data_IF_648900898879
#
_entry.id   IF_648900898879
#
_cell.length_a   1.000
_cell.length_b   1.000
_cell.length_c   1.000
_cell.angle_alpha   90.00
_cell.angle_beta   90.00
_cell.angle_gamma   90.00
#
_symmetry.space_group_name_H-M   'P 1'
#
loop_
_entity.id
_entity.type
_entity.pdbx_description
1 polymer ?
#
# COMPACT_ATOMS: atom_id res chain seq x y z
N UNK A 1 -41.70 12.49 2.24
CA UNK A 1 -40.35 13.08 2.49
C UNK A 1 -39.27 12.79 1.12
N UNK A 2 -39.19 13.97 0.71
CA UNK A 2 -37.91 13.87 -0.56
C UNK A 2 -36.73 13.52 0.31
N UNK A 3 -36.12 12.23 -0.39
CA UNK A 3 -34.99 11.66 0.04
C UNK A 3 -33.83 12.70 -0.74
N UNK A 4 -33.35 13.50 0.15
CA UNK A 4 -32.09 14.13 0.00
C UNK A 4 -31.28 13.12 -0.88
N UNK A 5 -30.65 13.07 -1.90
CA UNK A 5 -29.66 12.29 -2.23
C UNK A 5 -28.24 12.83 -2.11
N UNK A 6 -27.77 12.30 -0.60
CA UNK A 6 -26.66 12.80 -0.07
C UNK A 6 -25.65 12.10 -1.45
N UNK A 7 -24.78 13.60 -1.50
CA UNK A 7 -23.80 14.20 -2.32
C UNK A 7 -22.29 12.88 -1.49
N UNK A 8 -21.93 11.95 -1.91
CA UNK A 8 -20.67 11.27 -1.92
C UNK A 8 -19.33 11.85 -2.18
N UNK A 9 -19.32 12.58 -3.28
CA UNK A 9 -18.37 13.21 -3.98
C UNK A 9 -17.27 13.80 -3.02
N UNK A 10 -17.43 14.53 -1.82
CA UNK A 10 -16.53 14.35 -0.52
C UNK A 10 -16.02 13.46 0.36
N UNK A 11 -16.88 12.19 0.37
CA UNK A 11 -16.86 11.15 0.83
C UNK A 11 -15.66 10.73 0.00
N UNK A 12 -15.92 10.66 -1.04
CA UNK A 12 -14.71 10.14 -2.13
C UNK A 12 -13.04 10.81 -1.97
N UNK A 13 -13.04 12.40 -1.81
CA UNK A 13 -12.21 13.11 -1.74
C UNK A 13 -11.30 12.52 -0.21
N UNK A 14 -12.45 12.66 0.66
CA UNK A 14 -11.69 12.51 1.94
C UNK A 14 -10.48 10.94 1.62
N UNK A 15 -11.39 10.08 1.39
CA UNK A 15 -10.56 8.50 1.19
C UNK A 15 -9.33 9.02 -0.35
N UNK A 16 -9.55 9.69 -0.74
CA UNK A 16 -8.48 9.81 -2.02
C UNK A 16 -7.16 10.67 -0.84
N UNK A 17 -8.00 11.54 -0.24
CA UNK A 17 -6.88 12.19 0.33
C UNK A 17 -6.49 11.10 1.60
N UNK A 18 -7.25 10.40 2.22
CA UNK A 18 -6.45 9.30 3.03
C UNK A 18 -5.18 8.25 2.62
N UNK A 19 -5.79 8.20 1.06
CA UNK A 19 -4.90 7.22 0.92
C UNK A 19 -3.43 8.03 0.72
N UNK A 20 -3.47 9.42 0.24
CA UNK A 20 -2.18 10.58 -0.53
C UNK A 20 -1.81 10.63 1.28
N UNK A 21 -2.19 10.87 2.63
CA UNK A 21 -1.67 10.78 3.41
C UNK A 21 -1.23 9.31 3.82
N UNK A 22 -1.29 8.07 3.86
CA UNK A 22 -1.05 7.09 3.91
C UNK A 22 0.43 7.14 3.12
N UNK A 23 0.37 7.38 1.67
CA UNK A 23 1.68 7.23 0.89
C UNK A 23 2.94 7.98 1.47
N UNK A 24 2.44 9.38 2.14
CA UNK A 24 3.28 10.32 2.64
C UNK A 24 3.98 9.58 3.91
N UNK A 25 3.26 9.15 4.99
CA UNK A 25 3.72 8.52 5.80
C UNK A 25 5.01 7.46 5.78
N UNK A 26 3.98 6.73 4.88
CA UNK A 26 5.00 5.06 4.48
C UNK A 26 6.20 5.93 3.70
N UNK A 27 6.57 6.41 2.92
CA UNK A 27 7.50 7.11 1.57
C UNK A 27 8.38 8.03 1.92
N UNK A 28 7.61 9.22 2.97
CA UNK A 28 8.47 10.34 3.50
C UNK A 28 9.74 10.14 4.00
N UNK A 29 9.67 9.33 5.03
CA UNK A 29 11.02 9.33 6.46
C UNK A 29 11.97 8.52 5.75
N UNK A 30 12.04 7.42 4.96
CA UNK A 30 13.02 6.61 3.83
C UNK A 30 14.37 8.25 3.56
N UNK A 31 13.58 8.94 2.98
CA UNK A 31 14.02 10.23 1.92
C UNK A 31 14.55 11.24 3.01
N UNK A 32 14.87 10.84 3.89
CA UNK A 32 15.27 11.74 5.47
C UNK A 32 16.25 11.31 6.35
N UNK A 33 17.02 9.64 5.49
CA UNK A 33 17.81 8.83 6.40
C UNK A 33 19.36 9.83 5.97
N UNK A 34 19.32 10.23 4.97
CA UNK A 34 20.89 10.83 5.01
C UNK A 34 20.83 12.11 5.56
N UNK A 35 19.90 12.29 5.58
CA UNK A 35 19.38 14.17 6.91
C UNK A 35 19.82 13.88 7.96
N UNK A 36 19.03 12.71 8.53
CA UNK A 36 19.41 11.94 10.12
C UNK A 36 20.68 11.51 10.32
N UNK A 37 21.30 10.98 9.37
CA UNK A 37 23.08 10.67 9.79
C UNK A 37 23.78 11.73 9.40
N UNK A 38 23.88 12.97 8.43
CA UNK A 38 24.44 13.82 8.78
C UNK A 38 23.98 14.85 10.25
N UNK A 39 22.97 15.07 10.52
CA UNK A 39 22.70 15.70 11.76
C UNK A 39 22.79 15.41 13.02
N UNK A 40 22.27 13.85 13.37
CA UNK A 40 22.45 13.27 14.28
C UNK A 40 23.32 12.20 14.63
N UNK A 41 24.14 12.27 13.49
CA UNK A 41 24.91 10.96 13.80
C UNK A 41 24.76 9.90 13.68
N UNK A 42 23.12 9.24 13.60
CA UNK A 42 22.67 8.19 13.42
C UNK A 42 23.17 7.14 12.16
N UNK A 43 23.87 5.88 12.55
CA UNK A 43 24.09 5.12 11.63
C UNK A 43 23.25 4.26 10.77
N UNK A 44 23.43 4.28 9.42
CA UNK A 44 22.84 3.64 8.37
C UNK A 44 22.13 2.64 8.46
N UNK A 45 22.87 1.55 9.38
CA UNK A 45 22.28 0.68 9.40
C UNK A 45 21.02 0.58 10.80
N UNK A 46 21.12 1.15 11.53
CA UNK A 46 19.69 1.91 12.88
C UNK A 46 18.38 2.18 12.44
N UNK A 47 18.82 2.54 11.13
CA UNK A 47 17.69 3.62 10.33
C UNK A 47 16.86 2.21 9.65
N UNK A 48 16.99 1.08 9.30
CA UNK A 48 16.52 0.05 9.42
C UNK A 48 15.40 -0.43 10.16
N UNK A 49 15.55 0.43 11.66
CA UNK A 49 14.40 0.10 12.33
C UNK A 49 13.36 1.18 12.24
N UNK A 50 13.37 2.14 11.42
CA UNK A 50 12.36 2.90 10.86
C UNK A 50 10.98 2.17 9.92
N UNK A 51 10.87 1.51 8.99
CA UNK A 51 10.40 0.83 8.41
C UNK A 51 9.94 -0.41 9.59
N UNK A 52 10.86 -1.38 9.59
CA UNK A 52 10.39 -2.05 11.04
C UNK A 52 9.43 -2.09 11.93
N UNK A 53 9.31 -0.77 12.35
CA UNK A 53 8.70 -0.32 13.45
C UNK A 53 7.39 0.18 12.65
N UNK A 54 7.36 0.93 11.39
CA UNK A 54 6.41 1.21 10.65
C UNK A 54 5.35 0.21 10.41
N UNK A 55 5.65 -0.89 10.05
CA UNK A 55 5.14 -2.34 9.44
C UNK A 55 4.99 -2.70 10.87
N UNK A 56 5.17 -3.05 11.96
CA UNK A 56 5.01 -3.95 12.76
C UNK A 56 3.85 -3.44 13.73
N UNK A 57 3.81 -1.83 13.39
CA UNK A 57 2.79 -1.25 14.07
C UNK A 57 1.39 -1.32 13.21
N UNK A 58 1.85 -1.53 11.83
CA UNK A 58 0.48 -1.68 10.67
C UNK A 58 -0.17 -2.82 11.11
N UNK A 59 0.15 -3.76 11.01
CA UNK A 59 -0.29 -5.06 11.01
C UNK A 59 -0.73 -5.24 12.60
N UNK A 60 -0.14 -4.72 13.85
CA UNK A 60 -0.61 -4.87 14.99
C UNK A 60 -2.10 -3.80 14.51
N UNK A 61 -2.09 -2.74 14.25
CA UNK A 61 -3.21 -2.03 14.13
C UNK A 61 -4.28 -2.50 13.25
N UNK A 62 -3.93 -3.47 12.22
CA UNK A 62 -4.82 -4.30 10.82
C UNK A 62 -5.56 -5.55 12.32
N UNK A 63 -4.26 -6.15 12.57
CA UNK A 63 -5.08 -7.20 13.81
C UNK A 63 -6.03 -6.63 14.69
N UNK A 64 -6.21 -5.35 15.45
CA UNK A 64 -6.78 -4.89 16.46
C UNK A 64 -8.11 -4.55 15.51
N UNK A 65 -8.09 -3.89 14.18
CA UNK A 65 -9.54 -3.75 13.87
C UNK A 65 -10.11 -4.67 13.44
N UNK A 66 -9.45 -5.67 12.45
CA UNK A 66 -9.63 -7.23 12.55
C UNK A 66 -10.37 -7.84 13.55
N UNK A 67 -10.38 -7.90 14.89
CA UNK A 67 -10.43 -7.87 16.18
C UNK A 67 -11.69 -7.66 17.23
N UNK A 68 -11.63 -6.18 16.92
CA UNK A 68 -13.05 -5.65 17.19
C UNK A 68 -14.00 -5.35 16.23
N UNK A 69 -15.22 -5.53 16.52
CA UNK A 69 -16.66 -5.49 15.98
C UNK A 69 -17.09 -4.05 15.98
N UNK A 70 -17.42 -3.31 16.73
CA UNK A 70 -17.80 -2.23 17.17
C UNK A 70 -16.62 -1.03 16.60
N UNK A 71 -16.53 -0.74 15.62
CA UNK A 71 -15.55 0.27 14.95
C UNK A 71 -16.43 1.60 14.90
N UNK A 72 -16.51 2.69 15.08
CA UNK A 72 -17.10 4.11 15.00
C UNK A 72 -15.77 4.53 13.94
N UNK A 73 -16.27 4.23 12.31
CA UNK A 73 -15.70 4.75 11.16
C UNK A 73 -14.87 5.88 11.51
N UNK A 74 -16.41 6.89 11.36
CA UNK A 74 -15.92 8.41 11.60
C UNK A 74 -15.01 8.65 12.84
N UNK A 75 -14.98 8.54 13.55
CA UNK A 75 -14.48 8.45 14.97
C UNK A 75 -12.94 8.21 14.74
N UNK A 76 -12.66 6.53 14.05
CA UNK A 76 -11.21 6.31 13.66
C UNK A 76 -10.81 6.47 12.52
N UNK A 77 -11.15 7.49 11.58
CA UNK A 77 -10.83 7.74 10.45
C UNK A 77 -10.14 8.80 10.76
N UNK A 78 -10.97 9.90 11.61
CA UNK A 78 -10.54 11.11 12.08
C UNK A 78 -9.17 10.62 12.94
N UNK A 79 -9.20 9.99 13.83
CA UNK A 79 -8.05 9.63 14.15
C UNK A 79 -6.74 9.27 13.86
N UNK A 80 -7.10 8.57 12.53
CA UNK A 80 -5.55 7.97 12.11
C UNK A 80 -5.07 9.40 10.89
N UNK A 81 -5.99 10.45 10.87
CA UNK A 81 -5.59 11.68 10.31
C UNK A 81 -4.83 12.40 11.20
N UNK A 82 -5.42 12.55 12.88
CA UNK A 82 -4.64 13.38 13.36
C UNK A 82 -3.61 12.74 14.24
N UNK A 83 -3.52 11.15 14.02
CA UNK A 83 -2.19 10.80 14.17
C UNK A 83 -0.81 10.55 13.44
N UNK A 84 -1.57 10.66 12.04
CA UNK A 84 -0.78 10.89 10.79
C UNK A 84 -0.16 12.64 10.91
N UNK A 85 -0.90 13.33 11.27
CA UNK A 85 -0.47 14.90 11.51
C UNK A 85 0.15 14.65 12.49
N UNK A 86 0.19 14.48 13.52
CA UNK A 86 0.85 14.35 14.77
C UNK A 86 2.66 13.91 14.93
N UNK A 87 2.23 12.84 13.85
CA UNK A 87 3.85 12.02 13.90
C UNK A 87 4.61 12.96 12.57
N UNK A 88 4.07 13.03 11.85
CA UNK A 88 4.86 14.28 10.86
C UNK A 88 5.33 15.26 11.44
N UNK A 89 4.35 16.19 12.39
CA UNK A 89 5.01 17.34 12.68
C UNK A 89 5.70 17.16 14.16
N UNK A 90 5.23 16.30 14.88
CA UNK A 90 6.29 15.86 15.64
C UNK A 90 8.12 15.09 15.39
N UNK A 91 7.97 14.65 14.31
CA UNK A 91 8.82 14.94 13.37
C UNK A 91 10.12 15.78 12.97
N UNK A 92 9.76 16.77 13.01
CA UNK A 92 10.49 18.47 12.67
C UNK A 92 11.08 18.32 14.31
N UNK A 93 10.55 18.24 15.29
CA UNK A 93 11.00 18.92 16.78
C UNK A 93 11.30 17.67 17.94
N UNK A 94 10.44 16.28 17.98
CA UNK A 94 10.87 15.47 18.86
C UNK A 94 12.37 14.76 18.91
N UNK A 95 13.06 14.52 17.86
CA UNK A 95 14.31 13.99 17.64
C UNK A 95 15.19 14.69 18.29
N UNK A 96 15.08 16.01 18.34
CA UNK A 96 16.17 17.01 18.93
C UNK A 96 15.84 16.86 20.93
N UNK A 97 14.65 16.85 21.12
CA UNK A 97 14.36 16.70 22.18
C UNK A 97 14.95 15.62 23.02
N UNK A 98 15.25 14.63 22.76
CA UNK A 98 15.56 13.44 23.37
C UNK A 98 17.43 13.06 23.27
N UNK A 99 17.65 12.33 24.56
CA UNK A 99 19.61 12.25 24.23
C UNK A 99 19.94 10.95 23.14
N UNK A 100 18.37 10.51 22.60
CA UNK A 100 19.23 8.88 21.52
C UNK A 100 17.74 10.09 20.47
N UNK A 101 17.72 10.65 19.77
CA UNK A 101 17.43 11.27 18.89
C UNK A 101 16.51 10.01 17.72
N UNK A 102 16.99 8.80 17.77
CA UNK A 102 16.81 7.63 17.11
C UNK A 102 15.15 7.43 17.85
N UNK A 103 15.46 7.49 18.84
CA UNK A 103 14.12 6.92 19.85
C UNK A 103 12.90 7.98 19.49
N UNK A 104 13.09 9.34 19.26
CA UNK A 104 12.11 10.62 19.26
C UNK A 104 11.75 10.23 17.66
N UNK A 105 12.40 9.84 16.95
CA UNK A 105 11.51 9.30 15.03
C UNK A 105 11.18 8.39 15.27
N UNK A 106 11.35 6.99 16.54
CA UNK A 106 10.85 5.79 16.21
C UNK A 106 9.24 6.20 16.93
N UNK A 107 9.29 6.85 17.97
CA UNK A 107 8.05 7.92 18.47
C UNK A 107 7.25 7.96 17.87
N UNK A 108 7.81 9.19 16.90
CA UNK A 108 6.89 10.00 15.85
C UNK A 108 6.45 8.89 14.47
N UNK A 109 7.26 7.70 14.08
CA UNK A 109 6.77 6.70 13.43
C UNK A 109 5.73 5.51 13.28
N UNK A 110 5.94 5.34 14.90
CA UNK A 110 4.93 4.69 15.78
C UNK A 110 3.45 5.37 15.87
N UNK A 111 3.59 7.12 16.06
CA UNK A 111 2.15 7.61 16.19
C UNK A 111 1.59 7.83 14.82
N UNK A 112 2.57 8.08 13.18
CA UNK A 112 1.43 7.84 12.06
C UNK A 112 1.30 6.52 11.74
N UNK A 113 2.42 5.52 11.85
CA UNK A 113 2.08 4.42 11.63
C UNK A 113 0.52 4.05 11.39
N UNK A 114 0.45 4.02 13.48
CA UNK A 114 -1.37 4.36 13.60
C UNK A 114 -1.98 4.56 12.68
N UNK A 115 -1.91 5.69 12.47
CA UNK A 115 -3.03 6.44 11.47
C UNK A 115 -2.42 5.57 9.93
N UNK A 116 -1.36 5.51 9.52
CA UNK A 116 -1.57 4.36 8.57
C UNK A 116 -2.20 3.08 8.21
N UNK A 117 -2.23 2.11 9.04
CA UNK A 117 -3.06 1.53 9.73
C UNK A 117 -4.74 1.13 9.30
N UNK A 118 -5.02 2.71 10.52
CA UNK A 118 -6.38 3.20 10.09
C UNK A 118 -7.04 3.65 9.42
N UNK A 119 -6.13 4.19 7.55
CA UNK A 119 -6.23 4.86 6.86
C UNK A 119 -6.54 3.35 6.23
N UNK A 120 -5.74 2.31 6.50
CA UNK A 120 -5.68 1.37 4.97
C UNK A 120 -6.89 0.33 5.40
N UNK A 121 -7.13 0.11 6.42
CA UNK A 121 -8.46 -0.78 7.01
C UNK A 121 -9.89 -0.28 6.60
N UNK A 122 -10.08 1.35 6.85
CA UNK A 122 -11.13 2.03 6.98
C UNK A 122 -11.80 2.48 5.80
N UNK A 123 -10.70 3.22 4.82
CA UNK A 123 -11.14 3.57 3.64
C UNK A 123 -11.51 3.04 2.42
N UNK A 124 -11.53 1.66 2.51
CA UNK A 124 -11.87 0.38 1.25
C UNK A 124 -13.33 0.37 2.04
N UNK A 125 -14.19 0.00 2.94
CA UNK A 125 -15.00 -0.39 3.70
C UNK A 125 -16.09 1.11 3.24
N UNK A 126 -15.49 1.83 3.72
CA UNK A 126 -15.78 3.69 3.48
C UNK A 126 -16.66 3.82 2.32
N UNK A 127 -15.59 3.49 0.96
CA UNK A 127 -16.25 3.64 -0.32
C UNK A 127 -17.19 2.77 -0.75
N UNK A 128 -16.76 1.01 -0.30
CA UNK A 128 -17.62 0.02 -0.86
C UNK A 128 -19.17 0.14 -0.08
N UNK A 129 -19.27 1.03 0.69
CA UNK A 129 -20.75 1.15 1.80
C UNK A 129 -21.34 1.90 0.48
N UNK A 130 -20.57 3.59 0.33
CA UNK A 130 -21.37 4.24 -0.52
C UNK A 130 -21.88 3.86 -1.94
N UNK A 131 -22.77 4.76 -2.42
CA UNK A 131 -24.22 3.70 -3.11
C UNK A 131 -23.04 3.77 -4.83
N UNK A 132 -22.10 3.74 -5.09
CA UNK A 132 -21.91 3.90 -6.24
C UNK A 132 -21.94 3.01 -7.29
N UNK A 133 -22.49 3.06 -8.79
CA UNK A 133 -22.87 2.01 -9.36
C UNK A 133 -21.90 1.47 -9.92
N UNK A 134 -20.35 1.68 -9.94
CA UNK A 134 -18.89 1.14 -10.33
C UNK A 134 -18.06 1.02 -8.98
N UNK A 135 -18.70 -0.42 -8.07
CA UNK A 135 -17.87 -0.33 -6.72
C UNK A 135 -16.21 -0.76 -7.20
N UNK A 136 -16.26 -1.71 -8.20
CA UNK A 136 -15.04 -2.29 -8.37
C UNK A 136 -13.68 -0.90 -8.86
N UNK A 137 -14.48 -0.42 -9.87
CA UNK A 137 -14.38 0.98 -10.83
C UNK A 137 -13.84 2.13 -9.63
N UNK A 138 -14.25 2.08 -7.93
CA UNK A 138 -13.79 3.09 -7.48
C UNK A 138 -12.86 2.61 -6.79
N UNK A 139 -12.76 1.13 -5.92
CA UNK A 139 -11.86 0.80 -5.41
C UNK A 139 -10.64 0.77 -6.20
N UNK A 140 -10.64 0.47 -7.45
CA UNK A 140 -9.16 0.89 -8.35
C UNK A 140 -8.81 2.20 -8.17
N UNK A 141 -9.88 3.17 -8.35
CA UNK A 141 -9.53 4.86 -8.38
C UNK A 141 -8.96 5.04 -6.87
N UNK A 142 -9.21 4.72 -5.77
CA UNK A 142 -9.14 4.72 -4.50
C UNK A 142 -7.64 4.23 -4.09
N UNK A 143 -7.22 3.03 -4.45
CA UNK A 143 -5.98 2.94 -4.32
C UNK A 143 -4.80 3.38 -5.14
N UNK A 144 -5.35 4.11 -6.37
CA UNK A 144 -4.70 4.74 -7.25
C UNK A 144 -3.99 5.73 -6.66
N UNK A 145 -4.54 6.52 -5.77
CA UNK A 145 -3.94 7.60 -4.51
C UNK A 145 -3.24 7.64 -4.34
N UNK A 146 -3.24 6.07 -3.84
CA UNK A 146 -1.91 5.78 -2.84
C UNK A 146 -0.29 6.05 -3.66
N UNK A 147 -0.54 5.55 -5.15
CA UNK A 147 0.60 5.52 -5.89
C UNK A 147 1.17 7.00 -6.72
N UNK A 148 0.02 7.72 -6.57
CA UNK A 148 -0.21 9.55 -6.58
C UNK A 148 0.46 10.02 -5.46
N UNK A 149 0.30 9.17 -4.45
CA UNK A 149 0.87 10.01 -3.61
C UNK A 149 2.60 9.34 -3.17
N UNK A 150 2.59 7.91 -3.39
CA UNK A 150 3.87 7.95 -3.41
C UNK A 150 5.04 8.44 -4.37
N UNK A 151 4.35 9.16 -5.63
CA UNK A 151 5.25 9.67 -6.75
C UNK A 151 5.14 11.34 -6.10
N UNK A 152 3.99 11.28 -5.80
CA UNK A 152 4.00 13.25 -5.67
C UNK A 152 4.79 12.85 -4.23
N UNK A 153 4.94 12.51 -3.38
CA UNK A 153 6.05 12.61 -2.23
C UNK A 153 7.42 12.61 -2.20
N UNK A 154 7.74 11.34 -3.47
CA UNK A 154 9.16 11.77 -3.69
C UNK A 154 9.50 12.89 -5.03
N UNK A 155 9.20 13.33 -5.86
CA UNK A 155 9.01 14.13 -6.80
C UNK A 155 9.10 15.63 -5.88
N UNK A 156 8.13 15.83 -5.29
CA UNK A 156 8.02 16.91 -4.23
C UNK A 156 8.83 17.14 -3.54
N UNK A 157 9.41 16.01 -2.51
CA UNK A 157 10.54 16.20 -1.63
C UNK A 157 11.85 16.32 -2.33
N UNK A 158 11.97 15.71 -3.34
CA UNK A 158 13.17 15.94 -4.26
C UNK A 158 13.31 16.93 -4.98
N UNK A 159 12.24 17.71 -5.15
CA UNK A 159 12.42 18.84 -6.10
C UNK A 159 12.52 20.23 -4.49
N UNK A 160 11.77 20.06 -3.35
CA UNK A 160 12.54 20.98 -2.54
C UNK A 160 13.76 20.76 -1.76
N UNK A 161 14.25 19.50 -1.68
CA UNK A 161 15.57 19.28 -1.48
C UNK A 161 16.51 19.70 -2.64
N UNK A 162 16.34 20.17 -3.69
CA UNK A 162 16.84 20.53 -4.78
C UNK A 162 17.00 22.18 -4.92
N UNK A 163 15.53 22.71 -4.58
CA UNK A 163 15.47 23.70 -4.18
C UNK A 163 16.15 24.83 -3.37
N UNK A 164 15.75 23.90 -2.04
CA UNK A 164 15.76 24.94 -0.49
C UNK A 164 17.05 24.23 0.35
N UNK A 165 17.67 22.93 0.21
CA UNK A 165 18.28 22.12 0.26
C UNK A 165 17.67 21.14 1.50
N UNK A 166 18.83 19.67 2.17
CA UNK A 166 18.52 19.09 2.01
C UNK A 166 18.58 19.35 3.71
N UNK A 167 18.70 20.46 4.08
CA UNK A 167 18.96 21.22 6.04
C UNK A 167 17.50 21.67 6.32
N UNK A 168 16.62 21.71 5.31
CA UNK A 168 15.11 22.78 5.80
C UNK A 168 14.24 20.88 5.59
N UNK A 169 14.81 20.40 5.55
CA UNK A 169 13.82 19.12 6.04
C UNK A 169 12.76 19.07 7.22
N UNK A 170 12.66 19.78 8.00
CA UNK A 170 12.17 20.08 8.82
C UNK A 170 10.93 20.90 8.73
N UNK A 171 10.88 21.91 7.29
CA UNK A 171 10.23 22.63 6.91
C UNK A 171 9.02 21.60 6.02
N UNK A 172 9.51 21.10 5.29
CA UNK A 172 9.01 19.91 4.61
C UNK A 172 8.04 18.78 5.22
N UNK A 173 8.72 18.30 6.42
CA UNK A 173 7.94 17.80 7.22
C UNK A 173 6.91 18.08 7.74
N UNK A 174 6.47 19.67 8.08
CA UNK A 174 5.26 20.48 8.59
C UNK A 174 4.47 20.80 7.12
N UNK A 175 5.23 20.70 6.05
CA UNK A 175 4.37 21.30 4.60
C UNK A 175 3.57 19.63 4.73
N UNK A 176 4.36 18.53 4.45
CA UNK A 176 3.61 17.22 4.46
C UNK A 176 2.25 16.79 5.73
N UNK A 177 2.46 17.44 6.98
CA UNK A 177 1.65 17.31 7.63
C UNK A 177 0.08 17.96 7.37
N UNK A 178 0.51 19.48 6.53
CA UNK A 178 -0.88 19.91 6.00
C UNK A 178 -2.11 19.24 5.59
N UNK A 179 -1.47 18.56 4.93
CA UNK A 179 -2.35 17.07 4.40
C UNK A 179 -3.45 16.65 4.78
N UNK A 180 -3.04 15.65 5.90
CA UNK A 180 -3.61 15.02 7.13
C UNK A 180 -4.56 15.94 8.16
N UNK A 181 -4.05 16.99 8.54
CA UNK A 181 -4.49 18.33 9.00
C UNK A 181 -5.70 18.72 7.84
N UNK A 182 -5.60 19.15 7.05
CA UNK A 182 -6.93 19.52 5.62
C UNK A 182 -8.04 18.70 5.91
N UNK A 183 -7.44 16.75 5.52
CA UNK A 183 -8.31 15.73 5.48
C UNK A 183 -9.13 15.50 6.73
N UNK A 184 -8.85 16.24 7.91
CA UNK A 184 -9.79 15.68 9.19
C UNK A 184 -10.70 16.64 9.13
N UNK A 185 -10.81 17.88 8.62
CA UNK A 185 -12.11 18.51 7.97
C UNK A 185 -13.14 17.81 7.14
N UNK A 186 -12.62 17.17 6.07
CA UNK A 186 -12.79 16.18 5.40
C UNK A 186 -13.96 15.35 5.77
N UNK A 187 -13.01 14.70 6.65
CA UNK A 187 -13.96 13.26 7.46
C UNK A 187 -14.39 13.86 8.21
N UNK A 188 -14.61 14.96 8.66
CA UNK A 188 -15.34 15.36 10.05
C UNK A 188 -17.12 16.12 9.41
N UNK A 189 -17.07 16.63 8.04
CA UNK A 189 -18.12 16.82 7.64
C UNK A 189 -18.91 16.16 6.41
N UNK A 190 -17.81 15.13 5.54
CA UNK A 190 -18.49 14.23 4.57
C UNK A 190 -19.71 12.94 4.98
N UNK A 191 -20.48 12.99 4.12
CA UNK A 191 -21.56 11.71 4.56
C UNK A 191 -20.24 10.52 4.85
N UNK A 192 -21.01 9.52 5.79
CA UNK A 192 -20.75 8.12 5.98
C UNK A 192 -21.82 7.19 5.58
N UNK A 193 -22.00 5.82 5.24
CA UNK A 193 -23.00 5.14 5.23
C UNK A 193 -22.25 4.50 6.43
N UNK A 194 -24.02 4.00 6.96
CA UNK A 194 -23.68 2.65 7.63
C UNK A 194 -22.87 1.43 7.07
N UNK A 195 -21.50 1.14 7.62
CA UNK A 195 -21.04 -0.34 7.01
C UNK A 195 -21.97 -0.84 7.72
N UNK A 196 -22.64 -1.88 7.22
CA UNK A 196 -23.21 -3.48 7.63
C UNK A 196 -23.46 -3.45 9.40
N UNK A 197 -24.47 -2.50 9.67
CA UNK A 197 -24.36 -3.48 11.30
C UNK A 197 -23.25 -4.49 11.85
N UNK A 198 -21.97 -3.79 12.43
CA UNK A 198 -21.00 -4.68 13.20
C UNK A 198 -21.74 -5.95 13.78
N UNK A 199 -22.98 -5.65 14.46
CA UNK A 199 -23.39 -7.13 15.05
C UNK A 199 -23.67 -8.11 14.34
N UNK A 200 -24.07 -7.82 12.56
CA UNK A 200 -24.76 -9.16 11.82
C UNK A 200 -23.22 -9.50 10.91
N UNK A 201 -22.46 -8.41 11.08
CA UNK A 201 -21.08 -9.30 10.42
C UNK A 201 -20.33 -10.01 11.08
N UNK A 202 -19.73 -10.96 10.15
CA UNK A 202 -18.93 -12.28 10.58
C UNK A 202 -17.73 -11.70 11.34
N UNK A 203 -17.34 -12.53 12.53
CA UNK A 203 -16.30 -12.29 13.46
C UNK A 203 -15.09 -13.14 12.90
N UNK A 204 -14.08 -12.41 12.81
CA UNK A 204 -12.45 -12.53 12.57
C UNK A 204 -12.44 -14.32 12.89
N UNK A 205 -13.05 -14.92 13.62
CA UNK A 205 -12.98 -16.50 14.11
C UNK A 205 -13.94 -17.02 12.94
N UNK A 206 -15.23 -16.39 12.82
CA UNK A 206 -15.81 -17.19 11.48
C UNK A 206 -15.32 -17.34 10.76
N UNK A 207 -14.23 -15.62 9.84
CA UNK A 207 -14.46 -15.28 8.55
C UNK A 207 -13.02 -16.69 8.50
N UNK A 208 -11.78 -16.81 9.46
CA UNK A 208 -11.22 -17.73 9.29
C UNK A 208 -11.77 -19.08 9.30
N UNK A 209 -12.56 -19.64 9.87
CA UNK A 209 -13.09 -21.04 9.66
C UNK A 209 -13.88 -20.70 8.23
N UNK A 210 -14.47 -19.79 7.77
CA UNK A 210 -14.77 -19.76 6.63
C UNK A 210 -14.01 -20.52 5.37
N UNK A 211 -14.69 -22.06 4.51
CA UNK A 211 -13.33 -22.56 3.50
C UNK A 211 -13.38 -21.62 2.45
N UNK A 212 -14.51 -21.07 2.19
CA UNK A 212 -14.55 -19.72 1.45
C UNK A 212 -14.02 -18.57 1.11
N UNK A 213 -13.48 -18.45 2.44
CA UNK A 213 -12.38 -16.66 2.73
C UNK A 213 -10.94 -17.38 2.41
N UNK A 214 -10.73 -18.63 2.75
CA UNK A 214 -9.02 -18.89 3.09
C UNK A 214 -8.41 -18.45 1.14
N UNK A 215 -9.12 -18.96 0.06
CA UNK A 215 -8.23 -18.50 -0.94
C UNK A 215 -8.18 -17.24 -1.24
N UNK A 216 -9.24 -16.52 -0.74
CA UNK A 216 -8.60 -15.43 -1.06
C UNK A 216 -7.57 -14.67 -0.07
N UNK A 217 -7.11 -14.87 1.18
CA UNK A 217 -6.49 -14.85 1.97
C UNK A 217 -5.07 -15.45 1.00
N UNK A 218 -5.15 -16.04 0.97
CA UNK A 218 -3.71 -16.52 -0.17
C UNK A 218 -3.59 -15.67 -1.36
N UNK A 219 -4.94 -15.46 -1.97
CA UNK A 219 -4.76 -14.22 -3.01
C UNK A 219 -4.26 -12.60 -2.57
N UNK A 220 -4.62 -12.60 -1.39
CA UNK A 220 -3.82 -11.02 -1.04
C UNK A 220 -2.53 -11.35 -0.64
N UNK A 221 -2.47 -12.37 0.27
CA UNK A 221 -0.62 -12.53 0.36
C UNK A 221 -0.17 -12.91 -0.64
N UNK A 222 -0.54 -13.20 -2.03
CA UNK A 222 0.29 -13.33 -3.35
C UNK A 222 0.14 -12.50 -3.76
N UNK A 223 -0.95 -11.30 -3.65
CA UNK A 223 -0.81 -10.38 -4.08
C UNK A 223 0.28 -9.35 -3.74
N UNK A 224 0.23 -8.73 -2.15
CA UNK A 224 1.51 -8.28 -1.74
C UNK A 224 2.50 -8.72 -2.08
N UNK A 225 2.56 -9.93 -1.99
CA UNK A 225 4.09 -10.27 -1.88
C UNK A 225 4.41 -10.11 -3.35
N UNK A 226 3.56 -10.19 -4.47
CA UNK A 226 3.74 -9.64 -6.07
C UNK A 226 4.49 -8.19 -6.52
N UNK A 227 3.32 -7.25 -5.50
CA UNK A 227 3.81 -5.83 -5.27
C UNK A 227 5.26 -5.57 -4.61
N UNK A 228 5.16 -6.18 -3.38
CA UNK A 228 6.56 -5.73 -2.76
C UNK A 228 7.70 -6.05 -2.68
N UNK A 229 7.87 -7.30 -3.08
CA UNK A 229 8.82 -7.74 -4.13
C UNK A 229 10.06 -6.79 -5.12
N UNK A 230 8.75 -6.32 -6.09
CA UNK A 230 9.05 -5.61 -7.41
C UNK A 230 9.89 -4.61 -7.04
N UNK A 231 8.94 -3.98 -5.67
CA UNK A 231 8.93 -2.68 -6.04
C UNK A 231 9.81 -2.48 -4.76
N UNK A 232 10.40 -3.37 -3.90
CA UNK A 232 11.10 -3.30 -3.06
C UNK A 232 12.75 -3.05 -3.21
N UNK A 233 13.08 -4.26 -4.46
CA UNK A 233 14.26 -4.46 -4.78
C UNK A 233 14.70 -3.85 -6.02
N UNK A 234 13.42 -3.05 -6.40
CA UNK A 234 13.62 -2.41 -8.07
C UNK A 234 15.04 -1.46 -7.88
N UNK A 235 15.25 -0.99 -6.93
CA UNK A 235 16.57 0.36 -7.22
C UNK A 235 17.81 -0.77 -6.89
N UNK A 236 17.69 -1.34 -5.41
CA UNK A 236 19.12 -2.28 -5.02
C UNK A 236 18.98 -2.99 -6.74
N UNK A 237 18.52 -3.48 -7.37
CA UNK A 237 18.58 -4.47 -8.76
C UNK A 237 19.01 -3.96 -9.64
N UNK A 238 18.29 -2.59 -9.99
CA UNK A 238 18.97 -1.16 -10.97
C UNK A 238 20.47 -1.32 -10.39
N UNK A 239 20.89 -1.01 -10.07
CA UNK A 239 21.93 -0.49 -9.26
C UNK A 239 23.21 -2.01 -8.98
N UNK A 240 22.98 -2.55 -8.36
CA UNK A 240 23.92 -4.02 -7.77
C UNK A 240 23.28 -4.60 -9.42
N UNK A 241 23.05 -5.09 -10.35
CA UNK A 241 22.61 -6.00 -10.95
C UNK A 241 23.07 -5.83 -12.33
N UNK A 242 22.56 -4.44 -12.95
CA UNK A 242 22.48 -3.60 -14.08
C UNK A 242 23.63 -2.34 -14.47
N UNK A 243 24.16 -1.99 -13.37
CA UNK A 243 25.65 -1.90 -13.13
C UNK A 243 24.79 0.14 -13.28
N UNK A 244 23.16 0.35 -13.05
CA UNK A 244 23.19 1.52 -13.51
C UNK A 244 22.83 2.42 -12.40
N UNK A 245 23.20 4.01 -12.40
CA UNK A 245 23.68 4.94 -11.45
C UNK A 245 22.25 4.85 -10.65
N UNK A 246 22.45 4.67 -8.82
CA UNK A 246 21.63 4.92 -7.98
C UNK A 246 20.32 6.16 -7.89
N UNK A 247 20.83 7.25 -8.35
CA UNK A 247 19.55 8.25 -8.84
C UNK A 247 18.51 7.67 -9.75
N UNK A 248 19.51 7.57 -10.65
CA UNK A 248 18.37 6.48 -11.92
C UNK A 248 17.91 5.81 -11.66
N UNK A 249 18.18 4.53 -11.06
CA UNK A 249 17.75 3.26 -10.38
C UNK A 249 16.75 3.34 -9.57
N UNK A 250 16.91 4.24 -8.63
CA UNK A 250 15.30 5.06 -7.72
C UNK A 250 14.31 5.51 -8.55
N UNK A 251 14.50 6.60 -9.93
CA UNK A 251 13.49 7.23 -10.40
C UNK A 251 12.92 5.89 -11.16
N UNK A 252 14.13 5.52 -11.92
CA UNK A 252 13.10 4.44 -13.15
C UNK A 252 12.64 2.86 -12.49
N UNK A 253 13.03 2.08 -11.27
CA UNK A 253 12.54 0.86 -10.69
C UNK A 253 11.66 1.66 -9.93
N UNK A 254 11.63 2.28 -8.56
CA UNK A 254 10.23 2.19 -7.32
C UNK A 254 9.38 3.67 -8.08
N UNK A 255 10.30 4.41 -8.50
CA UNK A 255 9.35 5.63 -9.16
C UNK A 255 8.29 4.93 -10.13
N UNK A 256 9.12 4.54 -11.01
CA UNK A 256 8.64 4.31 -12.56
C UNK A 256 7.26 2.75 -12.02
N UNK A 257 8.41 1.91 -11.21
CA UNK A 257 7.02 1.01 -10.70
C UNK A 257 5.11 1.29 -10.40
N UNK A 258 5.65 2.58 -9.29
CA UNK A 258 4.20 3.35 -8.58
C UNK A 258 3.79 4.01 -9.70
N UNK A 259 4.03 4.34 -10.79
CA UNK A 259 3.67 5.18 -11.57
C UNK A 259 2.56 4.44 -12.71
N UNK A 260 3.34 3.58 -13.52
CA UNK A 260 2.74 2.30 -13.67
C UNK A 260 1.69 1.81 -13.28
N UNK A 261 1.91 1.40 -12.35
CA UNK A 261 0.70 0.84 -10.96
C UNK A 261 -0.10 2.17 -10.84
N UNK A 262 -0.20 3.23 -10.91
CA UNK A 262 -1.04 4.08 -10.80
C UNK A 262 -1.89 4.11 -12.00
N UNK A 263 -1.34 4.47 -13.23
CA UNK A 263 -2.20 4.68 -14.45
C UNK A 263 -2.78 3.58 -14.32
N UNK A 264 -2.44 1.80 -14.76
CA UNK A 264 -3.34 1.04 -14.36
C UNK A 264 -4.69 1.13 -13.28
N UNK A 265 -4.48 1.27 -11.88
CA UNK A 265 -5.34 1.36 -11.22
C UNK A 265 -6.35 2.33 -11.90
N UNK A 266 -6.14 3.94 -12.02
CA UNK A 266 -6.99 4.92 -12.78
C UNK A 266 -7.67 4.63 -13.91
N UNK A 267 -6.89 3.23 -14.83
CA UNK A 267 -7.53 3.03 -15.90
C UNK A 267 -8.42 2.31 -16.05
N UNK A 268 -8.45 1.18 -14.57
CA UNK A 268 -9.67 0.30 -14.65
C UNK A 268 -10.62 0.84 -13.85
N UNK A 269 -9.73 1.74 -13.20
CA UNK A 269 -11.58 2.62 -12.52
C UNK A 269 -12.23 3.23 -13.54
N UNK A 270 -11.53 3.84 -14.57
CA UNK A 270 -12.72 4.31 -15.34
C UNK A 270 -12.87 3.94 -16.75
N UNK A 271 -12.86 2.86 -17.11
CA UNK A 271 -13.04 1.82 -18.38
C UNK A 271 -13.00 0.11 -17.91
N UNK A 272 -12.60 -0.15 -16.55
CA UNK A 272 -12.71 -1.34 -16.57
C UNK A 272 -14.29 -1.57 -15.76
N UNK A 273 -15.50 -1.24 -16.28
CA UNK A 273 -16.90 -1.08 -16.01
C UNK A 273 -17.12 -2.30 -16.37
N UNK A 274 -16.47 -2.75 -17.33
CA UNK A 274 -17.53 -4.07 -18.32
C UNK A 274 -16.62 -5.09 -18.64
N UNK A 275 -15.64 -5.11 -17.84
CA UNK A 275 -14.41 -6.26 -17.90
C UNK A 275 -14.89 -7.19 -16.56
N UNK A 276 -15.15 -8.44 -17.03
CA UNK A 276 -14.98 -9.70 -15.64
C UNK A 276 -13.75 -9.29 -14.85
N UNK A 277 -13.36 -8.55 -13.52
CA UNK A 277 -12.61 -8.04 -12.61
C UNK A 277 -11.81 -10.27 -12.02
N UNK A 278 -12.31 -10.81 -12.49
CA UNK A 278 -11.58 -12.09 -12.34
C UNK A 278 -10.61 -12.63 -13.56
N UNK A 279 -11.23 -12.22 -14.48
CA UNK A 279 -10.70 -12.68 -15.99
C UNK A 279 -9.53 -11.50 -15.73
N UNK A 280 -9.81 -10.50 -15.55
CA UNK A 280 -8.65 -9.37 -15.81
C UNK A 280 -7.56 -9.50 -15.22
N UNK A 281 -7.85 -9.75 -13.33
CA UNK A 281 -6.95 -10.29 -12.60
C UNK A 281 -5.78 -11.03 -13.20
N UNK A 282 -6.60 -11.99 -13.62
CA UNK A 282 -5.74 -13.82 -13.72
C UNK A 282 -4.76 -13.05 -15.25
N UNK A 283 -5.59 -12.67 -16.25
CA UNK A 283 -4.63 -12.34 -17.06
C UNK A 283 -3.62 -11.03 -16.63
N UNK A 284 -3.77 -10.39 -15.78
CA UNK A 284 -2.66 -9.37 -14.99
C UNK A 284 -1.61 -10.08 -14.70
N UNK A 285 -2.31 -11.18 -13.67
CA UNK A 285 -1.00 -12.13 -12.71
C UNK A 285 0.02 -13.22 -13.77
N UNK A 286 -1.12 -13.01 -15.18
CA UNK A 286 0.05 -13.97 -16.17
C UNK A 286 0.77 -13.20 -16.39
N UNK A 287 0.63 -12.16 -16.84
CA UNK A 287 1.63 -10.48 -17.13
C UNK A 287 2.28 -10.25 -16.24
N UNK A 288 2.06 -9.98 -14.94
CA UNK A 288 2.96 -10.15 -13.82
C UNK A 288 4.23 -11.06 -13.73
N UNK A 289 3.78 -12.60 -13.70
CA UNK A 289 4.78 -14.00 -14.30
C UNK A 289 5.84 -13.52 -14.85
N UNK A 290 5.18 -12.72 -16.54
CA UNK A 290 6.01 -12.95 -17.49
C UNK A 290 6.80 -11.80 -17.31
N UNK A 291 6.33 -10.44 -16.83
CA UNK A 291 7.62 -9.40 -16.23
C UNK A 291 8.33 -9.62 -15.31
N UNK A 292 8.01 -10.66 -14.45
CA UNK A 292 9.27 -10.76 -13.39
C UNK A 292 10.18 -11.58 -13.88
N UNK A 293 9.89 -12.40 -15.26
CA UNK A 293 10.50 -13.54 -15.63
C UNK A 293 11.69 -12.78 -16.68
N UNK A 294 11.16 -11.30 -17.20
CA UNK A 294 11.63 -10.11 -18.07
C UNK A 294 12.39 -9.53 -17.76
N UNK A 295 12.36 -9.39 -16.38
CA UNK A 295 12.99 -8.78 -15.23
C UNK A 295 14.08 -9.66 -14.75
N UNK A 296 14.28 -10.39 -14.68
CA UNK A 296 14.96 -11.45 -13.64
C UNK A 296 15.86 -12.52 -14.50
N UNK A 297 15.47 -12.79 -16.01
CA UNK A 297 16.16 -13.67 -16.75
C UNK A 297 17.24 -12.55 -17.55
N UNK A 298 17.01 -11.74 -17.92
CA UNK A 298 17.26 -10.57 -18.91
C UNK A 298 18.57 -10.25 -18.47
N UNK A 299 20.10 -10.16 -19.22
CA UNK A 299 21.02 -9.29 -18.84
C UNK A 299 21.26 -7.74 -19.89
N UNK A 300 20.07 -7.97 -20.04
CA UNK A 300 19.79 -6.08 -20.87
C UNK A 300 19.51 -5.09 -19.76
N UNK A 301 19.99 -4.18 -19.42
CA UNK A 301 19.59 -3.35 -18.44
C UNK A 301 18.02 -3.06 -18.59
N UNK A 302 17.39 -2.24 -20.04
CA UNK A 302 16.87 -1.59 -20.88
C UNK A 302 15.59 -2.64 -20.68
N UNK A 303 15.85 -3.79 -20.72
CA UNK A 303 14.80 -5.16 -21.12
C UNK A 303 14.20 -5.43 -19.38
N UNK A 304 15.10 -5.62 -18.41
CA UNK A 304 15.28 -5.40 -16.86
C UNK A 304 14.04 -4.40 -16.76
N UNK A 305 14.52 -3.02 -17.23
CA UNK A 305 13.80 -2.12 -16.55
C UNK A 305 12.27 -2.16 -17.27
N UNK A 306 11.86 -2.40 -18.50
CA UNK A 306 10.33 -3.20 -18.54
C UNK A 306 9.91 -4.08 -18.12
N UNK A 307 10.73 -4.72 -17.93
CA UNK A 307 9.70 -5.89 -16.82
C UNK A 307 9.40 -5.50 -15.56
N UNK A 308 10.16 -4.58 -14.68
CA UNK A 308 10.49 -3.93 -13.44
C UNK A 308 8.93 -2.70 -14.03
N UNK A 309 8.43 -2.27 -15.02
CA UNK A 309 7.90 -1.49 -15.31
C UNK A 309 6.20 -2.08 -15.86
N UNK A 310 6.28 -3.42 -16.00
CA UNK A 310 5.34 -3.55 -17.03
C UNK A 310 4.62 -4.89 -15.80
N UNK A 311 5.51 -5.20 -14.67
CA UNK A 311 5.30 -5.83 -13.36
C UNK A 311 4.54 -4.83 -12.10
N UNK A 312 5.19 -3.33 -12.38
CA UNK A 312 4.07 -2.28 -11.83
C UNK A 312 2.13 -2.09 -12.29
N UNK A 313 2.49 -2.01 -13.83
CA UNK A 313 1.21 -2.28 -14.62
C UNK A 313 0.66 -3.45 -14.33
N UNK A 314 1.01 -4.40 -14.29
CA UNK A 314 -0.13 -5.71 -13.68
C UNK A 314 -0.41 -6.02 -12.61
N UNK A 315 0.82 -6.10 -11.34
CA UNK A 315 -0.18 -5.82 -10.17
C UNK A 315 -1.15 -4.81 -9.80
N UNK A 316 -1.42 -3.60 -10.98
CA UNK A 316 -2.22 -2.74 -10.11
C UNK A 316 -3.06 -2.85 -9.80
N UNK A 317 -3.62 -3.62 -10.07
CA UNK A 317 -5.32 -4.05 -10.33
C UNK A 317 -5.57 -5.35 -8.94
N UNK A 318 -4.45 -5.96 -8.66
CA UNK A 318 -4.35 -7.17 -7.86
C UNK A 318 -5.11 -6.77 -6.09
N UNK A 319 -4.72 -5.81 -5.69
CA UNK A 319 -4.81 -5.58 -4.73
C UNK A 319 -6.31 -4.60 -4.49
N UNK A 320 -6.86 -3.84 -5.16
CA UNK A 320 -8.18 -3.26 -4.90
C UNK A 320 -9.23 -4.64 -5.65
N UNK A 321 -8.26 -5.62 -6.61
CA UNK A 321 -9.34 -6.14 -7.02
C UNK A 321 -9.91 -7.56 -6.24
N UNK A 322 -8.51 -7.97 -5.69
CA UNK A 322 -8.82 -8.85 -4.44
C UNK A 322 -9.72 -8.56 -3.52
N UNK A 323 -9.90 -7.02 -2.80
CA UNK A 323 -10.79 -6.72 -1.68
C UNK A 323 -12.10 -6.58 -2.18
N UNK A 324 -12.27 -6.21 -3.94
CA UNK A 324 -13.82 -6.08 -4.03
C UNK A 324 -14.20 -7.36 -4.49
N UNK A 325 -13.31 -8.27 -4.54
CA UNK A 325 -14.00 -9.81 -5.81
C UNK A 325 -14.11 -10.58 -4.03
N UNK A 326 -13.68 -10.30 -3.24
CA UNK A 326 -13.89 -10.65 -1.95
C UNK A 326 -15.06 -10.51 -1.36
N UNK A 327 -15.05 -9.18 -1.20
CA UNK A 327 -16.41 -7.92 -0.63
C UNK A 327 -17.54 -8.88 -1.33
N UNK A 328 -17.81 -9.20 -2.62
CA UNK A 328 -18.78 -9.57 -3.98
C UNK A 328 -18.93 -10.66 -3.47
N UNK A 329 -18.41 -11.51 -2.94
CA UNK A 329 -18.28 -13.44 -2.31
C UNK A 329 -18.53 -13.52 -1.06
N UNK A 330 -18.58 -12.57 -0.03
CA UNK A 330 -18.75 -12.70 1.61
C UNK A 330 -19.20 -11.12 1.41
N UNK A 331 -20.89 -10.78 1.36
CA UNK A 331 -21.03 -9.50 1.66
C UNK A 331 -21.42 -9.09 3.35
N UNK A 332 -21.32 -10.22 3.89
CA UNK A 332 -21.42 -10.20 4.99
C UNK A 332 -20.08 -10.31 6.01
N UNK A 333 -19.15 -9.63 5.35
CA UNK A 333 -17.63 -10.40 6.17
C UNK A 333 -17.07 -8.94 7.10
N UNK A 334 -18.45 -7.49 7.05
CA UNK A 334 -18.34 -6.88 7.86
C UNK A 334 -16.37 -6.00 7.61
N UNK A 335 -16.42 -5.58 8.88
CA UNK A 335 -14.65 -4.57 8.92
C UNK A 335 -13.90 -5.57 9.12
N UNK A 336 -13.79 -6.67 9.81
CA UNK A 336 -13.04 -8.02 10.21
C UNK A 336 -12.51 -8.52 8.74
N UNK A 337 -13.38 -8.85 7.60
CA UNK A 337 -13.27 -9.18 6.33
C UNK A 337 -11.80 -8.14 5.82
N UNK A 338 -12.36 -6.66 5.85
CA UNK A 338 -10.94 -5.62 4.92
C UNK A 338 -9.86 -6.04 6.11
N UNK A 339 -9.76 -5.76 7.24
CA UNK A 339 -8.35 -6.12 8.14
C UNK A 339 -8.16 -7.34 7.70
N UNK A 340 -8.43 -8.27 7.60
CA UNK A 340 -7.75 -9.52 7.28
C UNK A 340 -7.23 -9.71 6.10
N UNK A 341 -7.82 -9.17 5.19
CA UNK A 341 -6.99 -8.97 3.76
C UNK A 341 -6.55 -8.15 3.92
N UNK A 342 -6.21 -6.66 4.32
CA UNK A 342 -4.88 -5.78 4.66
C UNK A 342 -4.15 -6.79 5.31
N UNK A 343 -3.70 -7.18 6.57
CA UNK A 343 -3.24 -8.19 7.28
C UNK A 343 -2.60 -8.78 5.95
N UNK A 344 -3.03 -9.79 5.68
CA UNK A 344 -3.15 -10.94 4.68
C UNK A 344 -2.02 -10.55 3.67
N UNK A 345 -2.53 -9.08 2.99
CA UNK A 345 -1.30 -8.75 2.12
C UNK A 345 -0.13 -8.08 2.73
N UNK A 346 -0.02 -7.54 4.02
CA UNK A 346 0.76 -7.03 4.60
C UNK A 346 2.00 -8.22 5.07
N UNK A 347 1.57 -8.82 5.30
CA UNK A 347 2.30 -10.76 5.59
C UNK A 347 2.74 -10.94 3.83
N UNK A 348 1.84 -10.76 3.13
CA UNK A 348 2.84 -10.90 1.90
C UNK A 348 3.78 -9.87 1.44
N UNK A 349 3.27 -8.79 1.63
CA UNK A 349 4.70 -7.71 1.50
C UNK A 349 5.84 -7.29 2.54
N UNK A 350 5.72 -8.07 3.43
CA UNK A 350 6.82 -8.59 4.19
C UNK A 350 7.38 -10.14 3.43
N UNK A 351 6.94 -11.23 3.46
CA UNK A 351 7.08 -12.56 2.59
C UNK A 351 7.87 -12.69 1.42
N UNK A 352 6.95 -11.22 0.71
CA UNK A 352 7.77 -11.26 -0.76
C UNK A 352 9.42 -10.63 -0.92
N UNK A 353 9.64 -9.73 -0.19
CA UNK A 353 10.75 -9.11 0.07
C UNK A 353 11.93 -10.33 0.33
N UNK A 354 11.66 -10.78 1.47
CA UNK A 354 11.78 -11.86 2.72
C UNK A 354 12.51 -12.82 1.29
N UNK A 355 11.87 -13.28 0.62
CA UNK A 355 12.25 -14.36 0.19
C UNK A 355 12.94 -14.03 -1.36
N UNK A 356 13.20 -12.76 -1.87
CA UNK A 356 13.90 -11.90 -2.46
C UNK A 356 15.38 -12.09 -1.92
N UNK A 357 15.50 -11.85 -0.54
CA UNK A 357 17.12 -11.21 0.11
C UNK A 357 17.19 -12.55 0.41
N UNK A 358 16.64 -13.84 0.23
CA UNK A 358 17.34 -15.16 1.34
C UNK A 358 17.63 -15.56 -0.10
N UNK A 359 17.25 -15.60 -1.61
CA UNK A 359 17.55 -16.32 -2.28
C UNK A 359 18.51 -15.25 -3.31
N UNK A 360 18.72 -13.96 -2.97
CA UNK A 360 19.81 -13.56 -3.73
C UNK A 360 21.56 -14.02 -3.31
N UNK A 361 21.71 -14.73 -4.42
CA UNK A 361 23.19 -15.12 -4.55
C UNK A 361 24.72 -14.02 -3.72
N UNK A 362 24.76 -14.33 -2.27
CA UNK A 362 25.57 -13.24 -1.98
C UNK A 362 27.16 -13.44 -2.20
N UNK A 363 27.46 -14.56 -3.06
CA UNK A 363 28.56 -14.27 -3.53
C UNK A 363 28.31 -13.43 -4.90
N UNK A 364 27.87 -13.51 -5.81
CA UNK A 364 27.70 -13.03 -7.06
C UNK A 364 26.76 -11.88 -7.09
N UNK A 365 26.69 -10.72 -6.14
CA UNK A 365 25.60 -10.08 -6.08
C UNK A 365 24.23 -9.85 -6.98
N UNK A 366 24.13 -10.82 -7.08
CA UNK A 366 22.79 -11.14 -8.12
C UNK A 366 21.46 -11.15 -7.36
N UNK A 367 20.71 -10.34 -7.78
CA UNK A 367 19.36 -9.92 -6.92
C UNK A 367 18.18 -10.71 -8.12
N UNK A 368 18.47 -11.06 -9.39
CA UNK A 368 18.18 -11.54 -10.16
C UNK A 368 17.32 -13.11 -10.11
N UNK A 369 18.54 -13.75 -9.24
CA UNK A 369 17.83 -15.11 -8.84
C UNK A 369 16.91 -14.75 -7.49
N UNK A 370 16.69 -13.63 -6.39
CA UNK A 370 15.56 -13.54 -5.41
C UNK A 370 14.15 -12.94 -6.54
N UNK A 371 14.64 -11.95 -7.53
CA UNK A 371 13.46 -12.00 -8.65
C UNK A 371 12.82 -13.02 -9.25
N UNK A 372 13.48 -14.26 -9.17
CA UNK A 372 13.22 -15.17 -10.35
C UNK A 372 12.81 -15.97 -9.33
N UNK A 373 12.97 -16.35 -7.72
CA UNK A 373 12.61 -16.92 -6.91
C UNK A 373 11.02 -16.11 -6.64
N UNK A 374 11.05 -15.53 -6.14
CA UNK A 374 9.55 -14.62 -5.89
C UNK A 374 8.61 -14.38 -7.26
N UNK A 375 8.84 -14.71 -8.70
CA UNK A 375 8.14 -15.01 -9.85
C UNK A 375 6.90 -15.90 -9.30
N UNK A 376 7.09 -17.18 -8.24
CA UNK A 376 6.24 -17.68 -7.26
C UNK A 376 5.27 -17.43 -7.10
N UNK A 377 4.83 -15.96 -6.63
CA UNK A 377 4.11 -15.59 -5.81
C UNK A 377 2.64 -15.13 -7.02
N UNK A 378 3.09 -14.49 -8.21
CA UNK A 378 2.44 -14.48 -9.03
C UNK A 378 1.43 -15.67 -9.92
N UNK A 379 2.52 -16.93 -9.87
CA UNK A 379 1.92 -18.24 -10.46
C UNK A 379 0.31 -18.56 -8.87
N UNK A 380 1.05 -18.72 -7.68
CA UNK A 380 -0.14 -18.38 -6.77
C UNK A 380 -1.23 -17.73 -6.90
N UNK A 381 -1.14 -16.53 -7.15
CA UNK A 381 -2.04 -15.87 -7.67
C UNK A 381 -2.93 -16.21 -8.62
N UNK A 382 -2.54 -16.50 -10.00
CA UNK A 382 -3.22 -17.06 -10.92
C UNK A 382 -3.83 -18.21 -10.73
N UNK A 383 -3.15 -19.74 -10.07
CA UNK A 383 -3.88 -20.61 -9.56
C UNK A 383 -5.08 -19.96 -8.68
N UNK A 384 -4.93 -19.27 -7.33
CA UNK A 384 -6.02 -19.16 -7.10
C UNK A 384 -7.51 -18.45 -7.48
N UNK A 385 -7.12 -17.55 -8.32
CA UNK A 385 -8.12 -16.80 -8.93
C UNK A 385 -8.88 -18.01 -10.00
N UNK A 386 -7.96 -19.07 -10.36
CA UNK A 386 -8.48 -19.97 -11.45
C UNK A 386 -9.33 -21.15 -10.02
N UNK A 387 -9.15 -21.31 -9.29
CA UNK A 387 -9.56 -21.87 -8.21
C UNK A 387 -11.34 -21.41 -7.42
N UNK A 388 -10.79 -20.31 -7.78
CA UNK A 388 -12.33 -19.20 -7.34
C UNK A 388 -13.28 -19.13 -8.28
N UNK A 389 -13.12 -18.84 -9.24
CA UNK A 389 -13.74 -19.15 -10.57
C UNK A 389 -14.67 -20.35 -11.21
N UNK A 390 -13.41 -21.01 -10.58
CA UNK A 390 -14.09 -22.69 -10.53
C UNK A 390 -15.02 -23.27 -9.69
N UNK A 391 -15.11 -22.33 -7.95
CA UNK A 391 -15.92 -23.20 -7.58
C UNK A 391 -17.42 -22.32 -7.51
N UNK A 392 -16.79 -21.12 -7.97
CA UNK A 392 -18.48 -20.07 -8.27
C UNK A 392 -18.97 -20.68 -9.53
N UNK A 393 -18.29 -21.29 -10.81
CA UNK A 393 -18.97 -22.24 -11.53
C UNK A 393 -20.01 -23.39 -11.61
N UNK A 394 -19.33 -23.75 -10.15
CA UNK A 394 -20.24 -25.22 -9.01
C UNK A 394 -21.54 -24.77 -8.45
N UNK A 395 -21.52 -23.66 -7.70
CA UNK A 395 -22.59 -23.12 -6.76
C UNK A 395 -23.68 -22.59 -8.08
#
# INVERSE_FOLDING_TARGET
MTDIIKDYSSTKRACYLGFVTQAIVANFTPLLFIAFHREYGIPIASMALIPAVFYAVQLFVDFLCAKFKDIDYRKNIIISEVTSALGLAGMAFLPALFPEPLVGILICVTIYAIGSGLIEVLCSPIIEACPFPNKEGMMSLLHSFYCWGVVGVVLGSTLFFALFGLHNWRILTCLWALIPLYNIINFATCPIEPIVQDSEGMSMSQLLKNRTFLPFLILMVATGASEASMAQWASAFAEVSLGVDKAIGDLAGPCAFAFFMGLGRMWYGKKGQNLDLSSYMTLAGILCFASYLLASLSSIPLISFIGCMLSGLAVAIMWPGSISLTSAHIPQGGTALFALLALAGDVGGTAGPSLVGICTSPAENNIQSGLLAASVFPVILVVCLIYIRYEKAQR
#
